data_IF_922575627112
#
_entry.id   IF_922575627112
#
_cell.length_a   1.000
_cell.length_b   1.000
_cell.length_c   1.000
_cell.angle_alpha   90.00
_cell.angle_beta   90.00
_cell.angle_gamma   90.00
#
_symmetry.space_group_name_H-M   'P 1'
#
loop_
_entity.id
_entity.type
_entity.pdbx_description
1 polymer ?
#
# COMPACT_ATOMS: atom_id res chain seq x y z
N UNK A 1 -37.19 18.98 39.79
CA UNK A 1 -38.60 20.19 39.88
C UNK A 1 -38.24 21.31 39.94
N UNK A 2 -37.24 22.47 39.01
CA UNK A 2 -37.80 23.49 38.83
C UNK A 2 -37.00 23.58 37.38
N UNK A 3 -37.84 24.16 36.33
CA UNK A 3 -38.26 24.37 35.16
C UNK A 3 -38.08 25.81 35.04
N UNK A 4 -36.70 26.07 33.88
CA UNK A 4 -36.25 27.39 33.24
C UNK A 4 -35.46 27.23 32.15
N UNK A 5 -35.79 26.39 30.78
CA UNK A 5 -35.17 26.81 29.00
C UNK A 5 -36.24 28.39 29.11
N UNK A 6 -36.28 29.15 27.52
CA UNK A 6 -35.23 28.87 26.85
C UNK A 6 -34.65 30.07 25.96
N UNK A 7 -33.51 30.45 25.55
CA UNK A 7 -33.58 30.96 24.46
C UNK A 7 -32.42 30.63 23.46
N UNK A 8 -33.40 31.14 22.30
CA UNK A 8 -33.12 30.43 20.72
C UNK A 8 -32.35 31.81 20.76
N UNK A 9 -30.97 31.35 19.84
CA UNK A 9 -30.52 33.18 19.31
C UNK A 9 -30.81 32.34 17.60
N UNK A 10 -31.02 32.69 17.07
CA UNK A 10 -31.10 33.32 15.24
C UNK A 10 -30.30 34.33 15.29
N UNK A 11 -29.29 34.70 14.03
CA UNK A 11 -28.60 35.56 14.09
C UNK A 11 -27.97 35.20 12.29
N UNK A 12 -29.40 35.54 11.56
CA UNK A 12 -29.05 35.93 10.09
C UNK A 12 -28.29 37.08 9.96
N UNK A 13 -27.30 37.33 8.62
CA UNK A 13 -26.82 38.24 8.31
C UNK A 13 -26.35 37.99 6.87
N UNK A 14 -26.93 38.89 6.26
CA UNK A 14 -26.96 39.49 4.70
C UNK A 14 -25.91 40.00 4.19
N UNK A 15 -25.67 39.85 3.20
CA UNK A 15 -24.61 40.10 1.92
C UNK A 15 -24.02 41.56 2.29
N UNK A 16 -23.10 41.40 1.57
CA UNK A 16 -22.59 42.40 0.93
C UNK A 16 -22.00 42.08 -0.54
N UNK A 17 -22.08 42.56 -1.65
CA UNK A 17 -21.58 43.06 -2.63
C UNK A 17 -19.72 43.70 -2.45
N UNK A 18 -19.09 43.05 -3.71
CA UNK A 18 -17.76 44.09 -4.06
C UNK A 18 -17.54 43.13 -5.40
N UNK A 19 -18.10 43.97 -6.40
CA UNK A 19 -17.37 44.09 -7.58
C UNK A 19 -16.10 44.79 -8.07
N UNK A 20 -14.90 43.96 -8.49
CA UNK A 20 -14.04 44.44 -9.26
C UNK A 20 -13.12 43.99 -10.04
N UNK A 21 -12.22 44.15 -11.03
CA UNK A 21 -11.24 43.67 -11.49
C UNK A 21 -10.76 42.72 -12.47
N UNK A 22 -11.03 42.59 -13.80
CA UNK A 22 -10.37 42.04 -14.72
C UNK A 22 -9.29 42.92 -15.42
N UNK A 23 -7.68 42.15 -14.71
CA UNK A 23 -6.54 43.17 -15.12
C UNK A 23 -6.43 41.75 -15.97
N UNK A 24 -6.58 42.11 -17.79
CA UNK A 24 -6.34 41.57 -18.73
C UNK A 24 -4.57 42.05 -19.17
N UNK A 25 -3.50 40.77 -18.46
CA UNK A 25 -2.14 41.16 -18.90
C UNK A 25 -2.12 40.97 -20.58
N UNK A 26 -1.64 41.81 -21.09
CA UNK A 26 -1.02 41.85 -22.72
C UNK A 26 -0.14 40.95 -22.77
N UNK A 27 0.01 39.96 -23.84
CA UNK A 27 0.72 39.21 -24.66
C UNK A 27 1.73 39.86 -25.53
N UNK A 28 3.39 39.95 -25.11
CA UNK A 28 3.66 40.82 -26.28
C UNK A 28 4.20 39.32 -27.00
N UNK A 29 3.78 39.53 -28.22
CA UNK A 29 4.25 38.80 -29.59
C UNK A 29 5.79 38.96 -29.62
N UNK A 30 6.59 38.42 -29.43
CA UNK A 30 8.05 38.29 -29.40
C UNK A 30 7.59 37.83 -31.39
N UNK A 31 8.36 38.57 -32.68
CA UNK A 31 8.20 37.71 -33.82
C UNK A 31 9.82 37.19 -33.92
N UNK A 32 9.58 35.58 -34.00
CA UNK A 32 10.75 35.15 -34.48
C UNK A 32 11.55 35.08 -35.83
N UNK A 33 12.36 35.51 -35.97
CA UNK A 33 12.88 35.45 -37.67
C UNK A 33 12.72 33.83 -38.55
N UNK A 34 12.33 34.51 -39.43
CA UNK A 34 12.14 32.93 -40.69
C UNK A 34 13.76 32.21 -40.93
N UNK A 35 13.39 31.19 -40.20
CA UNK A 35 15.10 30.68 -40.60
C UNK A 35 15.36 30.43 -42.22
N UNK A 36 16.13 31.10 -42.79
CA UNK A 36 16.29 30.53 -44.33
C UNK A 36 16.47 28.90 -44.43
N UNK A 37 16.04 27.69 -45.27
CA UNK A 37 16.16 27.34 -45.87
C UNK A 37 17.81 26.76 -45.90
N UNK A 38 18.54 25.97 -45.18
CA UNK A 38 19.99 25.09 -45.32
C UNK A 38 19.86 24.69 -46.98
N UNK A 39 20.43 24.57 -48.01
CA UNK A 39 20.74 24.02 -49.13
C UNK A 39 20.64 22.51 -49.11
N UNK A 40 19.98 21.50 -49.59
CA UNK A 40 19.99 19.98 -49.27
C UNK A 40 21.40 19.00 -49.47
N UNK A 41 22.15 18.65 -48.91
CA UNK A 41 23.31 18.10 -49.23
C UNK A 41 22.52 16.33 -49.06
N UNK A 42 23.48 15.82 -50.69
CA UNK A 42 22.97 14.67 -50.95
C UNK A 42 23.26 13.40 -49.83
N UNK A 43 21.59 13.09 -50.21
CA UNK A 43 21.15 11.59 -48.91
C UNK A 43 21.81 10.68 -49.38
N UNK A 44 22.58 10.02 -48.22
CA UNK A 44 23.85 8.80 -48.22
C UNK A 44 22.53 7.52 -48.65
N UNK A 45 23.53 7.04 -49.56
CA UNK A 45 22.58 5.77 -49.65
C UNK A 45 22.30 4.48 -48.91
N UNK A 46 20.83 4.44 -48.27
CA UNK A 46 20.81 3.65 -47.10
C UNK A 46 20.98 2.07 -47.26
N UNK A 47 22.24 1.58 -46.55
CA UNK A 47 22.56 0.59 -46.19
C UNK A 47 21.44 -0.24 -45.95
N UNK A 48 20.98 -1.32 -46.49
CA UNK A 48 19.99 -2.24 -46.20
C UNK A 48 20.93 -2.90 -44.74
N UNK A 49 19.88 -3.13 -43.52
CA UNK A 49 20.49 -3.49 -42.69
C UNK A 49 20.10 -4.79 -42.56
N UNK A 50 21.11 -5.68 -42.22
CA UNK A 50 20.94 -7.33 -42.61
C UNK A 50 19.87 -7.77 -41.38
N UNK A 51 18.87 -8.82 -41.86
CA UNK A 51 17.87 -9.43 -40.74
C UNK A 51 18.64 -9.59 -39.46
N UNK A 52 17.95 -8.93 -38.82
CA UNK A 52 18.28 -8.80 -37.03
C UNK A 52 18.25 -10.57 -36.95
N UNK A 53 18.96 -11.63 -36.29
CA UNK A 53 17.98 -12.68 -35.89
C UNK A 53 16.98 -12.53 -34.90
N UNK A 54 15.79 -13.40 -35.01
CA UNK A 54 14.65 -13.85 -34.69
C UNK A 54 15.21 -14.07 -32.65
N UNK A 55 14.64 -13.61 -31.80
CA UNK A 55 14.84 -13.70 -30.60
C UNK A 55 14.68 -15.20 -30.35
N UNK A 56 15.82 -15.68 -29.89
CA UNK A 56 15.52 -17.09 -29.37
C UNK A 56 14.44 -17.18 -27.88
N UNK A 57 13.31 -18.11 -28.06
CA UNK A 57 12.94 -18.09 -26.93
C UNK A 57 13.57 -18.15 -25.50
N UNK A 58 12.81 -17.33 -25.07
CA UNK A 58 13.25 -17.17 -23.10
C UNK A 58 12.54 -18.81 -22.70
N UNK A 59 13.15 -19.66 -21.81
CA UNK A 59 12.58 -20.66 -21.39
C UNK A 59 11.44 -20.26 -20.44
N UNK A 60 10.37 -20.46 -20.08
CA UNK A 60 9.75 -20.65 -19.26
C UNK A 60 9.48 -20.72 -18.06
N UNK A 61 10.06 -20.53 -16.91
CA UNK A 61 11.12 -21.18 -15.96
C UNK A 61 10.18 -21.69 -15.05
N UNK A 62 8.82 -20.96 -14.91
CA UNK A 62 7.75 -21.21 -13.94
C UNK A 62 7.08 -23.27 -14.57
N UNK A 63 6.86 -23.17 -15.90
CA UNK A 63 6.21 -24.22 -16.61
C UNK A 63 7.40 -25.27 -16.51
N UNK A 64 8.49 -24.72 -16.74
CA UNK A 64 9.70 -25.78 -16.15
C UNK A 64 9.55 -26.67 -15.36
N UNK A 65 10.06 -25.42 -13.52
CA UNK A 65 9.80 -25.73 -12.51
C UNK A 65 8.63 -26.66 -12.41
N UNK A 66 6.87 -26.15 -13.03
CA UNK A 66 6.16 -26.80 -13.02
C UNK A 66 5.68 -28.52 -13.46
N UNK A 67 6.68 -28.49 -14.47
CA UNK A 67 7.05 -30.13 -15.37
C UNK A 67 7.92 -30.86 -14.23
N UNK A 68 8.73 -30.52 -14.18
CA UNK A 68 10.21 -31.09 -13.39
C UNK A 68 9.55 -31.90 -11.41
N UNK A 69 8.96 -30.80 -10.94
CA UNK A 69 9.00 -30.66 -9.58
C UNK A 69 8.11 -30.97 -8.97
N UNK A 70 7.42 -31.94 -8.25
CA UNK A 70 6.33 -32.02 -7.53
C UNK A 70 5.92 -30.96 -5.99
N UNK A 71 4.85 -30.40 -6.08
CA UNK A 71 4.74 -29.34 -5.16
C UNK A 71 4.90 -30.12 -3.97
N UNK A 72 5.22 -29.43 -2.87
CA UNK A 72 4.86 -30.35 -1.34
C UNK A 72 4.16 -29.00 -0.47
N UNK A 73 3.09 -29.59 0.32
CA UNK A 73 1.97 -28.80 0.91
C UNK A 73 3.00 -28.36 2.02
N UNK A 74 2.86 -26.61 2.10
CA UNK A 74 3.78 -26.19 2.81
C UNK A 74 2.80 -25.76 4.12
N UNK A 75 1.48 -25.18 3.87
CA UNK A 75 0.26 -24.61 4.81
C UNK A 75 -0.91 -25.18 3.87
N UNK A 76 -1.96 -25.41 5.30
CA UNK A 76 -3.48 -25.44 5.32
C UNK A 76 -4.35 -24.54 5.82
N UNK A 77 -4.88 -23.75 5.64
CA UNK A 77 -5.47 -23.21 6.22
C UNK A 77 -7.67 -23.38 5.82
N UNK A 78 -7.84 -24.16 6.72
CA UNK A 78 -9.03 -24.31 7.36
C UNK A 78 -10.18 -23.24 6.71
N UNK A 79 -11.16 -22.72 6.29
CA UNK A 79 -12.37 -22.07 6.92
C UNK A 79 -13.08 -22.27 7.88
N UNK A 80 -13.20 -21.20 8.75
CA UNK A 80 -14.24 -20.97 9.73
C UNK A 80 -15.78 -22.12 9.35
N UNK A 81 -16.65 -22.02 7.85
CA UNK A 81 -17.49 -22.66 7.75
C UNK A 81 -17.45 -24.00 7.39
N UNK A 82 -15.97 -24.34 7.11
CA UNK A 82 -15.43 -25.88 6.64
C UNK A 82 -16.01 -26.33 5.35
N UNK A 83 -16.48 -25.24 4.93
CA UNK A 83 -16.44 -25.23 3.01
C UNK A 83 -15.38 -25.85 2.10
N UNK A 84 -14.12 -24.86 2.37
CA UNK A 84 -12.45 -24.81 1.98
C UNK A 84 -11.89 -25.03 2.74
N UNK A 85 -10.91 -25.04 2.62
CA UNK A 85 -8.92 -24.99 2.61
C UNK A 85 -8.60 -23.75 1.49
N UNK A 86 -7.90 -22.78 2.54
CA UNK A 86 -6.53 -22.28 1.34
C UNK A 86 -5.33 -23.59 1.68
N UNK A 87 -4.86 -23.94 0.49
CA UNK A 87 -3.66 -24.50 0.58
C UNK A 87 -2.67 -23.84 0.14
N UNK A 88 -1.27 -23.64 0.32
CA UNK A 88 0.19 -23.19 -0.22
C UNK A 88 0.70 -24.04 -0.44
N UNK A 89 1.14 -24.42 -1.32
CA UNK A 89 2.20 -25.02 -2.36
C UNK A 89 3.45 -24.57 -2.74
N UNK A 90 4.96 -25.25 -2.20
CA UNK A 90 5.88 -24.73 -2.78
C UNK A 90 6.48 -25.82 -3.31
N UNK A 91 7.17 -25.28 -4.70
CA UNK A 91 8.30 -26.31 -5.25
C UNK A 91 9.81 -25.60 -4.55
N UNK A 92 10.62 -26.72 -4.14
CA UNK A 92 12.12 -25.99 -3.45
C UNK A 92 12.96 -25.23 -4.79
N UNK A 93 13.42 -24.69 -4.05
CA UNK A 93 14.63 -24.67 -5.09
C UNK A 93 15.81 -25.03 -5.60
N UNK A 94 15.06 -24.82 -7.37
CA UNK A 94 15.91 -26.01 -7.76
C UNK A 94 16.71 -25.30 -8.96
N UNK A 95 17.83 -25.75 -9.66
CA UNK A 95 18.59 -25.30 -10.61
C UNK A 95 17.83 -25.45 -11.88
N UNK A 96 17.05 -24.54 -12.24
CA UNK A 96 16.46 -24.72 -13.99
C UNK A 96 17.57 -23.99 -14.65
N UNK A 97 18.31 -23.21 -14.63
CA UNK A 97 19.58 -22.57 -15.96
C UNK A 97 20.60 -22.62 -15.24
N UNK A 98 21.79 -22.59 -16.14
CA UNK A 98 22.76 -22.69 -15.05
C UNK A 98 23.70 -21.30 -14.34
N UNK A 99 23.05 -21.42 -13.02
CA UNK A 99 24.14 -20.38 -11.98
C UNK A 99 22.29 -19.46 -11.36
N UNK A 100 21.09 -19.72 -11.54
CA UNK A 100 20.21 -19.60 -11.35
C UNK A 100 19.10 -21.23 -10.54
N UNK A 101 19.16 -20.87 -9.31
CA UNK A 101 17.90 -21.47 -8.26
C UNK A 101 16.85 -21.09 -8.26
N UNK A 102 15.50 -21.15 -8.83
CA UNK A 102 14.04 -20.91 -8.46
C UNK A 102 13.40 -21.20 -7.97
N UNK A 103 12.33 -20.91 -6.97
CA UNK A 103 11.33 -21.78 -6.54
C UNK A 103 9.91 -21.45 -6.68
N UNK A 104 9.19 -21.60 -6.59
CA UNK A 104 7.60 -21.54 -7.48
C UNK A 104 6.73 -22.14 -6.24
N UNK A 105 5.71 -21.07 -5.79
CA UNK A 105 4.72 -21.42 -5.29
C UNK A 105 3.52 -20.96 -5.29
N UNK A 106 2.50 -21.64 -5.15
CA UNK A 106 1.00 -21.57 -5.39
C UNK A 106 -0.11 -21.55 -4.27
N UNK A 107 -1.03 -20.46 -4.45
CA UNK A 107 -2.36 -20.70 -3.48
C UNK A 107 -3.46 -20.98 -4.40
N UNK A 108 -3.38 -22.09 -3.80
CA UNK A 108 -5.20 -22.92 -3.99
C UNK A 108 -6.42 -22.34 -2.95
N UNK A 109 -7.64 -22.49 -3.60
CA UNK A 109 -8.62 -22.95 -2.57
C UNK A 109 -9.05 -24.75 -2.88
N UNK A 110 -9.07 -25.34 -1.59
CA UNK A 110 -9.81 -27.02 -2.21
C UNK A 110 -10.93 -26.76 -1.26
N UNK A 111 -11.89 -27.25 -2.01
CA UNK A 111 -13.19 -27.71 -1.61
C UNK A 111 -13.31 -28.71 -0.73
N UNK A 112 -14.00 -28.64 0.62
CA UNK A 112 -13.81 -30.24 1.42
C UNK A 112 -14.36 -31.57 1.06
N UNK A 113 -15.76 -31.21 0.73
CA UNK A 113 -16.26 -31.87 -0.25
C UNK A 113 -15.74 -32.91 -1.35
N UNK A 114 -15.68 -31.98 -1.86
CA UNK A 114 -15.36 -32.96 -3.54
C UNK A 114 -13.45 -32.76 -3.81
N UNK A 115 -12.78 -32.34 -2.74
CA UNK A 115 -11.24 -32.06 -2.99
C UNK A 115 -11.09 -31.41 -4.57
N UNK A 116 -12.45 -30.82 -5.41
CA UNK A 116 -11.95 -29.92 -6.30
C UNK A 116 -10.92 -28.61 -5.90
N UNK A 117 -9.36 -28.67 -6.54
CA UNK A 117 -8.74 -27.51 -6.44
C UNK A 117 -9.09 -26.28 -7.43
N UNK A 118 -9.07 -25.05 -7.03
CA UNK A 118 -9.22 -23.82 -7.64
C UNK A 118 -7.72 -23.18 -7.13
N UNK A 119 -7.49 -22.30 -8.60
CA UNK A 119 -6.26 -21.62 -8.81
C UNK A 119 -6.62 -20.23 -7.84
N UNK A 120 -5.48 -19.66 -7.31
CA UNK A 120 -5.82 -18.32 -6.71
C UNK A 120 -4.69 -17.73 -7.34
N UNK A 121 -3.28 -17.90 -7.22
CA UNK A 121 -2.28 -17.52 -7.55
C UNK A 121 -0.88 -17.48 -7.19
N UNK A 122 0.02 -17.26 -7.98
CA UNK A 122 1.67 -17.77 -7.94
C UNK A 122 2.33 -16.80 -7.94
N UNK A 123 3.50 -17.60 -7.44
CA UNK A 123 4.87 -16.68 -7.26
C UNK A 123 5.93 -17.57 -7.89
N UNK A 124 7.15 -17.29 -8.68
CA UNK A 124 8.44 -16.91 -9.00
C UNK A 124 9.10 -16.42 -8.31
N UNK A 125 10.26 -17.57 -7.75
CA UNK A 125 11.42 -16.77 -6.84
C UNK A 125 12.44 -17.17 -6.95
N UNK A 126 13.35 -16.16 -7.37
CA UNK A 126 14.82 -16.08 -7.37
C UNK A 126 15.56 -16.51 -6.33
N UNK A 127 16.01 -17.84 -5.75
CA UNK A 127 16.41 -18.38 -4.72
C UNK A 127 17.65 -17.99 -4.16
N UNK A 128 18.00 -17.25 -2.83
CA UNK A 128 18.82 -16.26 -2.52
C UNK A 128 18.64 -14.87 -3.04
N UNK A 129 17.46 -14.49 -3.49
CA UNK A 129 17.45 -13.23 -3.66
C UNK A 129 17.40 -12.11 -2.65
N UNK A 130 17.67 -10.63 -2.75
CA UNK A 130 17.06 -9.96 -2.28
C UNK A 130 15.46 -9.70 -2.39
N UNK A 131 14.52 -8.56 -1.59
CA UNK A 131 13.17 -8.30 -1.93
C UNK A 131 12.36 -9.28 -0.83
N UNK A 132 10.77 -8.76 -0.92
CA UNK A 132 9.76 -9.19 -0.07
C UNK A 132 8.66 -10.05 -1.08
N UNK A 133 8.94 -11.67 -0.86
CA UNK A 133 8.44 -12.60 -1.72
C UNK A 133 7.92 -13.49 -0.67
N UNK A 134 7.24 -14.31 -1.71
CA UNK A 134 6.27 -15.83 -0.42
C UNK A 134 4.98 -15.92 -0.26
N UNK A 135 4.55 -16.55 -0.72
CA UNK A 135 2.82 -16.66 -0.57
C UNK A 135 2.71 -17.31 0.82
N UNK A 136 1.97 -16.42 1.64
CA UNK A 136 1.23 -17.00 3.15
C UNK A 136 -0.32 -16.86 3.44
N UNK A 137 -0.93 -17.56 3.90
CA UNK A 137 -2.41 -17.62 4.37
C UNK A 137 -2.14 -16.53 6.01
N UNK A 138 -2.93 -15.87 5.99
CA UNK A 138 -3.28 -14.99 7.21
C UNK A 138 -4.29 -15.46 8.18
N UNK A 139 -5.59 -15.23 7.56
CA UNK A 139 -6.84 -15.79 7.67
C UNK A 139 -7.82 -15.30 7.04
N UNK A 140 -9.32 -16.15 7.56
CA UNK A 140 -10.21 -16.50 6.59
C UNK A 140 -11.60 -15.05 7.10
N UNK A 141 -12.46 -14.44 6.75
CA UNK A 141 -12.98 -13.92 6.84
C UNK A 141 -14.43 -15.22 7.86
N UNK A 142 -15.24 -14.62 8.60
CA UNK A 142 -16.07 -15.10 9.41
C UNK A 142 -16.77 -16.36 9.28
N UNK A 143 -17.36 -15.75 7.91
CA UNK A 143 -18.47 -16.60 7.03
C UNK A 143 -17.65 -17.66 6.18
N UNK A 144 -16.19 -17.55 5.88
CA UNK A 144 -15.39 -18.49 5.00
C UNK A 144 -15.52 -17.71 3.70
N UNK A 145 -16.05 -16.58 3.15
CA UNK A 145 -15.96 -15.77 2.02
C UNK A 145 -14.68 -15.21 1.47
N UNK A 146 -14.09 -14.71 2.27
CA UNK A 146 -13.15 -14.26 1.79
C UNK A 146 -11.94 -14.81 2.50
N UNK A 147 -10.58 -14.91 1.78
CA UNK A 147 -9.23 -15.76 2.00
C UNK A 147 -8.31 -13.78 2.57
N UNK A 148 -7.68 -14.19 3.01
CA UNK A 148 -6.26 -13.06 2.98
C UNK A 148 -5.29 -13.64 3.49
N UNK A 149 -4.65 -13.39 2.62
CA UNK A 149 -2.76 -13.67 2.28
C UNK A 149 -2.16 -12.98 1.90
N UNK A 150 -0.81 -12.83 1.66
CA UNK A 150 0.56 -11.97 1.32
C UNK A 150 1.17 -12.94 0.20
N UNK A 151 1.62 -12.24 -0.33
CA UNK A 151 3.39 -12.72 -1.93
C UNK A 151 4.09 -11.78 -1.18
N UNK A 152 4.68 -11.36 0.24
CA UNK A 152 5.83 -11.21 1.24
C UNK A 152 5.66 -11.97 2.53
N UNK A 153 5.59 -13.25 2.13
CA UNK A 153 5.89 -14.00 3.42
C UNK A 153 7.07 -13.19 3.96
N UNK A 154 8.27 -13.47 3.15
CA UNK A 154 9.50 -13.08 3.94
C UNK A 154 10.17 -11.54 3.17
N UNK A 155 11.45 -11.46 3.81
CA UNK A 155 12.45 -10.63 3.08
C UNK A 155 11.23 -8.99 3.33
N UNK A 156 11.81 -7.95 2.85
CA UNK A 156 11.17 -6.69 2.89
C UNK A 156 11.54 -6.00 1.35
N UNK A 157 11.08 -5.04 1.28
CA UNK A 157 11.40 -4.05 -0.01
C UNK A 157 12.84 -4.18 -0.56
N UNK A 158 12.97 -3.76 -1.41
CA UNK A 158 14.69 -4.04 -2.12
C UNK A 158 14.73 -2.14 -1.63
N UNK A 159 16.00 -1.72 -1.61
CA UNK A 159 16.13 0.05 -1.39
C UNK A 159 15.20 0.24 0.05
N UNK A 160 16.16 0.56 0.82
CA UNK A 160 15.86 1.45 2.25
C UNK A 160 14.40 2.15 2.22
N UNK A 161 13.55 1.49 1.51
CA UNK A 161 12.24 2.12 1.62
C UNK A 161 11.58 2.06 2.46
N UNK A 162 11.25 2.98 3.99
CA UNK A 162 10.54 2.69 5.21
C UNK A 162 10.10 3.97 5.45
N UNK A 163 9.17 4.20 5.90
CA UNK A 163 8.24 2.95 6.77
C UNK A 163 7.66 1.55 5.75
N UNK A 164 7.81 0.17 5.80
CA UNK A 164 7.05 -0.31 4.54
C UNK A 164 6.59 -1.51 5.60
N UNK A 165 5.47 -2.06 5.14
CA UNK A 165 4.78 -3.20 5.79
C UNK A 165 4.38 -3.92 4.22
N UNK A 166 4.13 -5.00 4.67
CA UNK A 166 3.72 -6.24 3.46
C UNK A 166 2.71 -5.57 2.96
N UNK A 167 2.09 -5.88 2.05
CA UNK A 167 0.58 -5.97 1.46
C UNK A 167 -0.04 -6.99 2.25
N UNK A 168 -1.37 -7.11 1.88
CA UNK A 168 -2.25 -7.84 2.29
C UNK A 168 -3.40 -8.12 1.19
N UNK A 169 -3.58 -9.09 0.56
CA UNK A 169 -4.40 -9.46 -0.74
C UNK A 169 -5.72 -10.20 0.14
N UNK A 170 -6.57 -9.96 -0.26
CA UNK A 170 -8.55 -10.12 0.15
C UNK A 170 -8.59 -10.83 -1.53
N UNK A 171 -8.67 -12.15 -1.09
CA UNK A 171 -9.30 -13.06 -2.21
C UNK A 171 -10.88 -13.13 -2.12
N UNK A 172 -12.01 -12.88 -2.93
CA UNK A 172 -13.02 -13.36 -2.95
C UNK A 172 -13.34 -14.39 -3.76
N UNK A 173 -14.13 -15.56 -3.27
CA UNK A 173 -14.44 -16.26 -3.62
C UNK A 173 -15.32 -17.04 -3.92
N UNK A 174 -16.55 -15.61 -3.78
CA UNK A 174 -17.94 -15.74 -4.84
C UNK A 174 -17.54 -15.12 -6.31
N UNK A 175 -16.22 -13.63 -6.01
CA UNK A 175 -16.49 -13.26 -7.29
C UNK A 175 -15.34 -13.44 -8.16
N UNK A 176 -14.29 -14.49 -7.44
CA UNK A 176 -12.85 -15.00 -8.16
C UNK A 176 -12.03 -13.45 -8.76
N UNK A 177 -11.75 -12.67 -7.74
CA UNK A 177 -11.00 -11.48 -7.38
C UNK A 177 -10.55 -11.28 -6.79
N UNK A 178 -9.25 -10.40 -6.71
CA UNK A 178 -8.25 -9.94 -5.92
C UNK A 178 -8.44 -8.55 -5.31
N UNK A 179 -8.23 -8.20 -4.19
CA UNK A 179 -8.36 -6.75 -3.67
C UNK A 179 -6.49 -6.76 -3.08
N UNK A 180 -5.62 -5.99 -3.32
CA UNK A 180 -4.60 -5.48 -3.21
C UNK A 180 -4.16 -4.46 -2.07
N UNK A 181 -4.21 -4.61 -1.08
CA UNK A 181 -3.71 -3.55 -0.19
C UNK A 181 -3.00 -3.47 0.64
N UNK A 182 -1.86 -1.99 -0.19
CA UNK A 182 -0.74 -2.44 0.09
C UNK A 182 -0.46 -1.25 1.24
N UNK A 183 0.74 -1.26 1.79
CA UNK A 183 0.93 -1.24 2.88
C UNK A 183 -0.02 -1.51 4.53
N UNK A 184 -0.45 -2.40 4.43
CA UNK A 184 -1.23 -3.09 4.93
C UNK A 184 -1.22 -3.45 6.76
N UNK A 185 -2.45 -3.18 7.70
CA UNK A 185 -2.37 -3.93 8.76
C UNK A 185 -3.36 -4.66 9.26
N UNK A 186 -3.62 -5.40 10.27
CA UNK A 186 -4.71 -5.98 10.61
C UNK A 186 -5.00 -5.42 12.16
N UNK A 187 -6.62 -5.22 12.93
CA UNK A 187 -6.41 -5.04 13.70
C UNK A 187 -6.16 -5.76 14.83
N UNK A 188 -6.18 -5.19 16.18
CA UNK A 188 -5.86 -5.70 17.12
C UNK A 188 -6.37 -6.94 17.84
N UNK A 189 -7.54 -7.02 17.71
CA UNK A 189 -8.74 -8.22 17.72
C UNK A 189 -8.79 -9.06 16.49
N UNK A 190 -8.22 -8.41 15.11
CA UNK A 190 -7.90 -9.51 14.20
C UNK A 190 -9.09 -9.03 13.09
N UNK A 191 -10.16 -8.40 14.02
CA UNK A 191 -11.61 -8.13 12.94
C UNK A 191 -11.38 -7.38 11.75
N UNK A 192 -10.36 -6.02 11.94
CA UNK A 192 -10.42 -5.54 10.50
C UNK A 192 -8.78 -4.96 9.67
N UNK A 193 -9.28 -5.14 8.57
CA UNK A 193 -7.46 -4.65 7.81
C UNK A 193 -7.91 -3.35 7.32
N UNK A 194 -7.00 -2.43 7.80
CA UNK A 194 -6.51 -1.16 7.17
C UNK A 194 -5.34 -1.26 6.24
N UNK A 195 -5.14 -0.65 4.85
CA UNK A 195 -4.62 -0.47 3.82
C UNK A 195 -4.92 0.14 2.63
N UNK A 196 -4.19 0.97 1.72
CA UNK A 196 -3.94 1.74 0.65
C UNK A 196 -4.08 1.16 -0.74
N UNK A 197 -5.68 1.55 -1.05
CA UNK A 197 -5.74 1.28 -2.08
C UNK A 197 -6.17 2.54 -3.05
N UNK A 198 -5.66 2.18 -4.73
CA UNK A 198 -5.86 3.62 -5.56
C UNK A 198 -5.41 4.91 -4.02
N UNK A 199 -4.31 5.09 -3.81
CA UNK A 199 -3.95 6.29 -3.02
C UNK A 199 -4.72 6.73 -1.83
N UNK A 200 -5.62 5.65 -1.37
CA UNK A 200 -6.89 6.09 -0.90
C UNK A 200 -6.52 4.88 0.67
N UNK A 201 -6.83 5.21 1.64
CA UNK A 201 -7.10 4.52 2.84
C UNK A 201 -7.98 3.85 2.97
N UNK A 202 -8.19 2.08 3.16
CA UNK A 202 -9.53 1.53 3.13
C UNK A 202 -9.80 0.51 4.40
N UNK A 203 -10.63 0.16 4.63
CA UNK A 203 -10.44 -0.38 6.12
C UNK A 203 -11.74 -1.25 5.45
N UNK A 204 -11.31 -2.58 6.00
CA UNK A 204 -12.32 -3.88 5.66
C UNK A 204 -12.63 -4.48 7.15
N UNK A 205 -13.96 -4.25 7.35
CA UNK A 205 -14.47 -4.72 8.56
C UNK A 205 -14.19 -6.56 8.50
N UNK A 206 -14.85 -6.38 9.90
CA UNK A 206 -15.08 -8.16 10.24
C UNK A 206 -15.60 -9.26 9.16
N UNK A 207 -16.51 -9.00 8.22
CA UNK A 207 -16.88 -9.65 7.18
C UNK A 207 -16.10 -9.58 6.40
N UNK A 208 -14.46 -9.04 5.85
CA UNK A 208 -14.09 -9.36 5.10
C UNK A 208 -14.76 -8.21 3.92
N UNK A 209 -15.74 -7.14 4.27
CA UNK A 209 -16.48 -6.49 3.03
C UNK A 209 -15.47 -5.10 3.35
N UNK A 210 -16.03 -3.67 2.33
CA UNK A 210 -15.30 -2.53 3.33
C UNK A 210 -16.39 -1.45 3.74
N UNK A 211 -15.38 -1.38 4.95
CA UNK A 211 -16.40 -0.51 5.71
C UNK A 211 -15.99 1.11 5.64
N UNK A 212 -15.09 1.28 5.15
CA UNK A 212 -14.86 2.44 4.85
C UNK A 212 -13.59 2.77 4.32
N UNK A 213 -13.73 4.04 3.22
CA UNK A 213 -12.59 4.36 2.65
C UNK A 213 -12.32 6.27 2.88
N UNK A 214 -11.02 6.53 3.05
CA UNK A 214 -10.88 8.45 2.97
C UNK A 214 -9.62 8.44 2.27
N UNK A 215 -9.41 9.82 1.69
CA UNK A 215 -8.63 10.27 0.78
C UNK A 215 -7.79 10.93 2.32
N UNK A 216 -6.73 10.91 1.51
CA UNK A 216 -5.50 11.35 2.86
C UNK A 216 -5.58 12.92 3.28
N UNK A 217 -5.33 13.72 3.77
CA UNK A 217 -5.63 15.23 3.90
C UNK A 217 -4.36 15.29 3.06
N UNK A 218 -4.34 16.98 2.86
CA UNK A 218 -3.86 17.73 1.95
C UNK A 218 -1.93 17.86 2.66
N UNK A 219 -1.52 17.29 2.39
CA UNK A 219 0.18 17.15 2.73
C UNK A 219 1.24 16.41 1.51
N UNK A 220 2.38 16.05 2.51
CA UNK A 220 3.00 15.11 1.44
C UNK A 220 2.65 14.04 1.04
N UNK A 221 2.42 13.39 -0.19
CA UNK A 221 1.96 12.58 -1.65
C UNK A 221 2.11 11.69 -0.84
N UNK A 222 3.21 10.49 -0.56
CA UNK A 222 3.69 9.33 -0.17
C UNK A 222 2.93 9.27 1.48
N UNK A 223 2.48 7.77 1.66
CA UNK A 223 1.47 7.09 3.03
C UNK A 223 2.87 5.91 3.37
N UNK A 224 2.99 6.08 4.74
CA UNK A 224 3.74 5.08 5.70
C UNK A 224 2.22 3.96 5.36
N UNK A 225 2.90 2.62 6.15
CA UNK A 225 1.56 1.80 6.61
C UNK A 225 0.61 2.41 8.06
N UNK A 226 -0.83 2.22 7.84
CA UNK A 226 -1.42 2.23 8.94
C UNK A 226 -1.38 1.31 10.10
N UNK A 227 -1.32 2.00 11.81
CA UNK A 227 -0.85 1.75 12.86
C UNK A 227 -2.22 1.95 13.74
N UNK A 228 -2.78 0.29 14.38
CA UNK A 228 -3.90 0.53 15.03
C UNK A 228 -2.85 0.72 16.75
N UNK A 229 -4.64 2.03 16.86
CA UNK A 229 -4.58 1.93 18.33
C UNK A 229 -5.27 0.59 19.29
N UNK A 230 -4.01 0.18 20.34
CA UNK A 230 -4.41 -0.80 20.73
C UNK A 230 -6.08 -1.25 21.25
N UNK A 231 -7.25 -0.51 21.06
CA UNK A 231 -8.68 -0.37 21.10
C UNK A 231 -9.23 -0.71 19.55
N UNK A 232 -8.43 -0.84 18.74
CA UNK A 232 -8.94 -0.55 17.36
C UNK A 232 -10.29 0.10 17.09
N UNK A 233 -10.03 1.68 17.55
CA UNK A 233 -10.69 2.65 17.19
C UNK A 233 -10.30 3.42 16.44
N UNK A 234 -8.94 3.54 16.29
CA UNK A 234 -7.80 4.69 15.92
C UNK A 234 -6.66 3.99 14.87
N UNK A 235 -6.58 4.98 13.76
CA UNK A 235 -5.34 4.82 12.90
C UNK A 235 -4.35 5.79 13.22
N UNK A 236 -3.07 5.74 12.67
CA UNK A 236 -2.23 6.54 12.34
C UNK A 236 -1.19 6.19 12.02
N UNK A 237 -0.82 7.13 10.46
CA UNK A 237 0.03 6.89 9.80
C UNK A 237 1.14 8.33 9.51
N UNK A 238 2.16 7.92 8.81
CA UNK A 238 2.81 9.05 8.29
C UNK A 238 2.68 9.34 7.00
N UNK A 239 2.75 10.18 6.78
CA UNK A 239 2.64 11.69 5.25
C UNK A 239 4.66 12.07 4.82
N UNK A 240 4.99 11.79 3.90
CA UNK A 240 6.39 11.93 3.15
C UNK A 240 6.29 12.37 2.40
N UNK A 241 7.31 13.32 1.97
CA UNK A 241 7.80 13.77 0.66
C UNK A 241 8.04 13.41 -0.60
N UNK A 242 8.99 12.28 0.36
CA UNK A 242 9.88 11.23 -0.67
C UNK A 242 9.34 9.67 -0.51
N UNK A 243 9.16 9.01 -0.92
CA UNK A 243 8.82 7.47 -0.85
C UNK A 243 9.85 6.70 -0.44
N UNK A 244 11.26 7.10 -0.03
CA UNK A 244 12.47 6.21 0.32
C UNK A 244 12.76 7.16 1.72
N UNK A 245 12.99 6.45 2.42
CA UNK A 245 13.84 7.04 3.90
C UNK A 245 15.37 7.54 3.67
N UNK A 246 15.90 7.60 2.62
CA UNK A 246 17.00 8.19 2.10
C UNK A 246 17.59 9.39 2.14
N UNK A 247 16.14 9.88 1.86
CA UNK A 247 16.70 11.62 1.78
C UNK A 247 15.39 12.54 2.78
N UNK A 248 16.11 13.22 3.85
CA UNK A 248 15.69 14.09 4.92
C UNK A 248 14.16 14.73 3.76
N UNK A 249 13.17 14.85 4.74
CA UNK A 249 12.08 15.43 3.61
C UNK A 249 11.11 15.42 5.09
N UNK A 250 10.03 16.33 4.30
CA UNK A 250 8.71 17.02 5.17
C UNK A 250 8.37 16.02 5.82
N UNK A 251 7.60 15.53 6.73
CA UNK A 251 6.66 14.42 7.14
C UNK A 251 5.38 15.10 8.06
N UNK A 252 4.16 14.10 8.11
CA UNK A 252 3.18 14.65 8.76
C UNK A 252 2.77 13.35 9.39
N UNK A 253 2.04 13.57 11.00
CA UNK A 253 1.33 12.37 11.77
C UNK A 253 0.32 13.18 11.45
N UNK A 254 -0.86 11.52 10.65
CA UNK A 254 -1.87 11.89 10.90
C UNK A 254 -2.51 10.61 11.19
N UNK A 255 -4.07 11.20 12.22
CA UNK A 255 -4.82 10.34 12.71
C UNK A 255 -5.76 10.30 12.57
N UNK A 256 -6.81 9.00 12.16
CA UNK A 256 -8.00 8.79 11.61
C UNK A 256 -8.72 7.98 12.79
N UNK A 257 -10.02 7.99 12.79
CA UNK A 257 -11.08 7.81 13.18
C UNK A 257 -11.85 6.90 12.54
N UNK A 258 -11.22 5.30 13.08
CA UNK A 258 -11.75 3.59 12.29
C UNK A 258 -13.30 4.10 11.91
N UNK A 259 -13.85 4.37 12.28
CA UNK A 259 -15.51 4.01 12.51
C UNK A 259 -15.93 5.44 11.59
N UNK A 260 -15.71 6.76 11.21
CA UNK A 260 -16.31 7.56 11.16
C UNK A 260 -15.28 8.00 9.39
N UNK A 261 -14.00 7.48 9.59
CA UNK A 261 -13.04 7.69 8.58
C UNK A 261 -12.77 8.99 8.55
N UNK A 262 -13.33 9.78 9.18
CA UNK A 262 -12.58 11.01 9.98
C UNK A 262 -11.24 11.12 9.78
N UNK A 263 -10.16 12.23 8.98
CA UNK A 263 -8.82 12.08 9.09
C UNK A 263 -8.49 14.04 9.39
N UNK A 264 -7.25 13.73 10.84
CA UNK A 264 -6.70 14.98 10.90
C UNK A 264 -5.15 15.12 11.01
N UNK A 265 -4.62 15.98 10.72
CA UNK A 265 -3.28 15.95 10.34
C UNK A 265 -3.07 16.69 12.60
N UNK A 266 -2.02 15.84 12.44
CA UNK A 266 -1.63 15.64 14.50
C UNK A 266 -0.63 17.06 14.15
N UNK A 267 0.53 16.95 13.40
CA UNK A 267 1.93 16.78 13.53
C UNK A 267 2.18 17.24 11.83
N UNK A 268 3.14 18.41 12.10
CA UNK A 268 4.07 18.60 10.39
C UNK A 268 5.09 18.76 11.09
N UNK A 269 6.04 18.08 10.45
CA UNK A 269 7.74 18.34 10.58
C UNK A 269 8.81 18.73 9.11
N UNK A 270 9.41 19.84 9.36
CA UNK A 270 10.16 20.24 7.84
C UNK A 270 11.34 19.50 7.65
N UNK A 271 11.94 19.09 8.70
CA UNK A 271 13.33 18.00 8.66
C UNK A 271 14.25 17.87 9.82
N UNK A 272 14.78 16.65 10.29
CA UNK A 272 14.32 15.71 9.93
C UNK A 272 13.31 15.11 9.68
N UNK A 273 12.60 14.12 8.74
CA UNK A 273 11.27 13.80 8.91
C UNK A 273 11.19 12.21 9.84
N UNK A 274 10.04 12.17 10.16
CA UNK A 274 10.15 10.58 10.87
C UNK A 274 10.01 9.51 9.62
N UNK A 275 10.34 8.58 10.29
CA UNK A 275 10.61 7.46 9.57
C UNK A 275 9.52 6.35 10.13
N UNK A 276 8.70 6.36 11.35
CA UNK A 276 8.23 5.33 12.05
C UNK A 276 7.16 6.27 13.23
N UNK A 277 5.74 5.25 13.20
CA UNK A 277 5.20 6.09 14.40
C UNK A 277 4.56 4.63 14.93
N UNK A 278 4.21 4.75 16.13
CA UNK A 278 3.29 3.51 16.32
C UNK A 278 2.75 4.22 17.91
N UNK A 279 1.71 3.13 18.35
CA UNK A 279 0.99 4.08 19.64
C UNK A 279 1.45 3.39 21.12
N UNK A 280 1.64 4.33 21.87
CA UNK A 280 2.69 4.17 23.19
C UNK A 280 1.68 4.14 24.60
N UNK A 281 0.67 4.44 24.03
CA UNK A 281 -0.57 4.48 24.94
C UNK A 281 -1.73 5.40 24.29
N UNK A 282 -2.93 5.34 25.26
CA UNK A 282 -4.46 6.03 24.39
C UNK A 282 -4.41 6.92 23.86
N UNK A 283 -3.45 8.12 24.12
CA UNK A 283 -3.19 9.29 23.87
C UNK A 283 -1.84 9.78 23.77
N UNK A 284 -1.45 8.96 23.35
CA UNK A 284 0.46 8.85 23.25
C UNK A 284 0.53 8.24 22.02
N UNK A 285 1.74 9.00 21.10
CA UNK A 285 2.53 8.22 20.34
C UNK A 285 4.21 8.73 20.24
N UNK A 286 4.67 7.33 20.08
CA UNK A 286 6.11 7.31 19.75
C UNK A 286 6.58 7.81 18.31
N UNK A 287 7.67 8.50 18.20
CA UNK A 287 7.74 8.52 16.48
C UNK A 287 9.45 8.72 16.57
N UNK A 288 9.82 7.85 15.83
CA UNK A 288 11.21 7.82 15.22
C UNK A 288 11.77 8.49 14.25
N UNK A 289 12.78 9.41 14.52
CA UNK A 289 13.80 10.33 13.29
C UNK A 289 14.07 9.54 12.04
N UNK A 290 13.99 10.39 10.79
CA UNK A 290 14.43 9.66 10.08
C UNK A 290 16.59 9.79 9.54
N UNK A 291 17.17 9.13 9.40
CA UNK A 291 18.69 9.26 9.52
C UNK A 291 19.11 10.15 10.40
N UNK A 292 18.40 10.95 11.61
CA UNK A 292 19.15 11.26 12.99
C UNK A 292 19.27 10.63 14.10
N UNK A 293 18.14 9.63 13.84
CA UNK A 293 18.22 8.12 15.06
C UNK A 293 16.69 8.99 16.53
N UNK A 294 16.99 10.43 16.01
CA UNK A 294 15.85 10.89 17.31
C UNK A 294 14.51 10.84 17.77
N UNK A 295 14.42 10.19 18.83
CA UNK A 295 12.75 9.68 19.36
C UNK A 295 12.12 10.80 19.68
N UNK A 296 10.99 10.81 19.74
CA UNK A 296 9.96 11.99 20.29
C UNK A 296 8.71 10.92 21.37
N UNK A 297 8.11 11.37 21.82
CA UNK A 297 6.88 11.12 22.37
C UNK A 297 6.06 12.53 21.97
N UNK A 298 4.34 12.03 21.53
CA UNK A 298 3.40 13.16 20.99
C UNK A 298 2.58 12.94 21.94
N UNK A 299 2.04 14.04 22.68
CA UNK A 299 0.48 13.80 23.31
C UNK A 299 -0.45 14.59 22.83
N UNK A 300 -1.65 13.92 22.26
CA UNK A 300 -2.47 14.00 21.09
C UNK A 300 -3.46 15.06 22.17
N UNK A 301 -3.76 14.76 22.75
CA UNK A 301 -4.62 15.53 23.89
C UNK A 301 -4.28 16.80 24.70
N UNK A 302 -2.87 16.76 24.58
CA UNK A 302 -2.07 17.99 24.87
C UNK A 302 -1.29 18.89 23.81
N UNK A 303 -1.02 18.58 22.43
CA UNK A 303 -0.89 18.66 21.47
C UNK A 303 0.79 18.96 21.53
N UNK A 304 1.43 18.31 21.88
CA UNK A 304 2.74 18.50 22.69
C UNK A 304 3.78 17.30 22.16
N UNK A 305 4.83 17.86 21.51
CA UNK A 305 6.03 16.61 21.28
C UNK A 305 7.05 17.08 21.84
N UNK A 306 7.62 15.94 22.78
CA UNK A 306 8.77 15.55 23.99
C UNK A 306 9.49 15.03 23.21
N UNK A 307 10.79 15.42 23.50
CA UNK A 307 12.35 14.35 22.96
C UNK A 307 11.84 13.18 24.16
N UNK A 308 12.80 12.14 23.21
CA UNK A 308 12.88 10.79 24.30
C UNK A 308 14.38 11.05 24.50
N UNK A 309 14.91 10.66 25.96
CA UNK A 309 16.54 10.52 25.61
C UNK A 309 17.00 9.40 25.32
#
# INVERSE_FOLDING_TARGET
MIDKRPATFIASMLLLFSLAGCVVAGQSVVSTPVPVPPAAEPSPTATVPAPTPAPTAEPDLAATLAAGVEPRLFASYPSPDGVARADVLIRDCTAVVEGQENAYELLHIVAADTGETRFVDDQLLYCGGLGAFGLQGLFWSPDGRYFFYTDAREGGPDGACRPWARPIIRYDMAADAHLVMSQAAISPDGAEVAGWVDGQLVILGPGGDEAGRAAPPPGPPYVGPPVWSAGGTALVYLQFSRSCGETPGESAVVWVDAATQESRVLLTQTGPGFEAVQWAGPDRLALTGLLDGGRWTYDIAGDELLPVP
#
